data_IF_868109423725
#
_entry.id   IF_868109423725
#
_cell.length_a   1.000
_cell.length_b   1.000
_cell.length_c   1.000
_cell.angle_alpha   90.00
_cell.angle_beta   90.00
_cell.angle_gamma   90.00
#
_symmetry.space_group_name_H-M   'P 1'
#
loop_
_entity.id
_entity.type
_entity.pdbx_description
1 polymer ?
#
# COMPACT_ATOMS: atom_id res chain seq x y z
N UNK A 1 -22.12 2.05 -22.11
CA UNK A 1 -23.32 0.55 -21.87
C UNK A 1 -22.29 -0.11 -21.43
N UNK A 2 -21.93 -0.34 -20.08
CA UNK A 2 -21.16 -1.94 -20.11
C UNK A 2 -22.17 -2.69 -20.14
N UNK A 3 -21.91 -3.88 -20.50
CA UNK A 3 -22.66 -5.04 -21.45
C UNK A 3 -23.10 -5.60 -19.29
N UNK A 4 -24.42 -6.12 -19.62
CA UNK A 4 -24.88 -6.94 -17.93
C UNK A 4 -24.16 -8.03 -17.85
N UNK A 5 -23.11 -8.84 -18.48
CA UNK A 5 -22.01 -9.85 -18.19
C UNK A 5 -21.10 -9.26 -17.73
N UNK A 6 -20.31 -8.00 -17.83
CA UNK A 6 -19.61 -7.47 -17.71
C UNK A 6 -19.74 -7.04 -16.14
N UNK A 7 -21.19 -6.52 -15.61
CA UNK A 7 -21.28 -5.48 -14.35
C UNK A 7 -21.24 -7.25 -13.34
N UNK A 8 -22.02 -8.16 -13.51
CA UNK A 8 -21.80 -9.32 -13.03
C UNK A 8 -20.59 -9.74 -12.57
N UNK A 9 -19.65 -10.15 -13.76
CA UNK A 9 -18.23 -10.45 -13.27
C UNK A 9 -17.73 -9.67 -12.65
N UNK A 10 -17.79 -8.29 -12.66
CA UNK A 10 -17.02 -7.74 -11.31
C UNK A 10 -17.53 -7.21 -10.12
N UNK A 11 -18.93 -7.65 -10.08
CA UNK A 11 -19.96 -7.92 -8.55
C UNK A 11 -19.38 -9.14 -7.96
N UNK A 12 -19.57 -10.12 -8.87
CA UNK A 12 -18.54 -11.80 -8.38
C UNK A 12 -17.18 -11.22 -8.33
N UNK A 13 -16.89 -10.85 -8.62
CA UNK A 13 -14.99 -10.54 -8.35
C UNK A 13 -15.30 -9.72 -6.86
N UNK A 14 -15.88 -8.82 -6.41
CA UNK A 14 -15.82 -7.83 -5.22
C UNK A 14 -16.05 -8.88 -4.35
N UNK A 15 -17.40 -9.10 -4.52
CA UNK A 15 -17.88 -9.90 -3.37
C UNK A 15 -16.82 -11.42 -3.04
N UNK A 16 -16.25 -12.10 -3.67
CA UNK A 16 -14.96 -12.95 -3.88
C UNK A 16 -13.66 -12.24 -2.93
N UNK A 17 -13.65 -10.89 -3.52
CA UNK A 17 -12.89 -10.23 -2.55
C UNK A 17 -12.92 -9.89 -1.10
N UNK A 18 -14.52 -9.44 -1.25
CA UNK A 18 -15.05 -9.08 0.37
C UNK A 18 -15.04 -10.61 1.34
N UNK A 19 -15.46 -11.57 0.76
CA UNK A 19 -15.33 -12.88 1.56
C UNK A 19 -14.04 -13.02 1.76
N UNK A 20 -13.09 -13.35 1.08
CA UNK A 20 -11.83 -13.60 1.47
C UNK A 20 -11.18 -12.58 2.33
N UNK A 21 -11.05 -11.13 2.37
CA UNK A 21 -11.04 -10.34 3.41
C UNK A 21 -11.67 -10.00 4.69
N UNK A 22 -12.94 -10.60 4.37
CA UNK A 22 -13.46 -11.09 6.03
C UNK A 22 -13.04 -12.25 6.39
N UNK A 23 -13.16 -13.75 6.08
CA UNK A 23 -12.02 -14.26 6.25
C UNK A 23 -10.62 -14.17 6.95
N UNK A 24 -9.80 -13.51 6.71
CA UNK A 24 -8.67 -13.16 6.57
C UNK A 24 -8.68 -12.02 8.03
N UNK A 25 -9.60 -11.39 7.87
CA UNK A 25 -9.81 -10.23 9.38
C UNK A 25 -10.29 -11.24 10.48
N UNK A 26 -11.45 -12.11 10.11
CA UNK A 26 -11.59 -13.01 11.43
C UNK A 26 -10.65 -13.51 12.30
N UNK A 27 -10.18 -14.27 10.86
CA UNK A 27 -8.53 -15.40 11.31
C UNK A 27 -7.28 -14.52 11.89
N UNK A 28 -7.36 -12.88 11.22
CA UNK A 28 -6.80 -11.96 12.45
C UNK A 28 -6.56 -11.79 14.15
N UNK A 29 -8.13 -11.59 14.02
CA UNK A 29 -8.96 -11.31 15.06
C UNK A 29 -9.09 -12.34 16.58
N UNK A 30 -9.10 -13.74 15.67
CA UNK A 30 -8.86 -14.81 16.53
C UNK A 30 -7.49 -14.83 17.10
N UNK A 31 -6.39 -14.81 15.92
CA UNK A 31 -5.14 -14.82 16.62
C UNK A 31 -4.94 -13.66 17.60
N UNK A 32 -5.60 -12.47 17.66
CA UNK A 32 -5.20 -11.30 18.26
C UNK A 32 -5.83 -11.52 19.97
N UNK A 33 -7.04 -12.30 19.62
CA UNK A 33 -7.43 -13.26 21.04
C UNK A 33 -7.08 -14.08 21.74
N UNK A 34 -6.89 -14.93 20.82
CA UNK A 34 -6.58 -16.20 21.56
C UNK A 34 -4.54 -16.40 21.25
N UNK A 35 -4.01 -15.50 20.73
CA UNK A 35 -2.68 -15.47 20.87
C UNK A 35 -1.80 -14.31 20.60
N UNK A 36 -2.35 -13.39 21.42
CA UNK A 36 -2.07 -11.92 21.82
C UNK A 36 -0.20 -11.75 21.29
N UNK A 37 0.34 -12.63 22.60
CA UNK A 37 1.71 -12.55 22.70
C UNK A 37 2.81 -12.51 20.84
N UNK A 38 2.23 -13.21 20.28
CA UNK A 38 2.73 -13.38 18.89
C UNK A 38 2.48 -12.70 18.10
N UNK A 39 1.39 -12.11 18.26
CA UNK A 39 1.06 -10.53 17.75
C UNK A 39 2.03 -9.26 18.10
N UNK A 40 2.08 -9.58 19.34
CA UNK A 40 2.98 -8.59 20.21
C UNK A 40 4.07 -8.47 19.38
N UNK A 41 4.63 -9.47 19.70
CA UNK A 41 6.43 -10.31 18.95
C UNK A 41 6.27 -9.54 17.60
N UNK A 42 4.96 -9.38 16.36
CA UNK A 42 5.37 -9.28 15.06
C UNK A 42 5.04 -8.26 15.27
N UNK A 43 4.60 -7.14 16.23
CA UNK A 43 4.68 -5.96 16.12
C UNK A 43 5.75 -5.19 16.54
N UNK A 44 6.09 -6.18 17.49
CA UNK A 44 7.85 -5.13 17.69
C UNK A 44 8.63 -6.04 16.89
N UNK A 45 8.63 -6.59 16.12
CA UNK A 45 9.87 -7.10 14.91
C UNK A 45 9.80 -6.72 13.50
N UNK A 46 10.99 -6.10 13.12
CA UNK A 46 12.01 -5.04 12.66
C UNK A 46 11.20 -5.57 11.06
N UNK A 47 11.36 -6.46 10.64
CA UNK A 47 11.04 -6.52 9.19
C UNK A 47 8.87 -6.80 9.58
N UNK A 48 8.55 -7.59 10.25
CA UNK A 48 7.02 -8.22 10.45
C UNK A 48 6.12 -7.00 10.53
N UNK A 49 6.34 -5.95 10.97
CA UNK A 49 5.48 -4.57 11.64
C UNK A 49 5.36 -4.51 9.95
N UNK A 50 5.69 -4.28 8.67
CA UNK A 50 5.18 -3.69 7.36
C UNK A 50 4.08 -4.41 6.99
N UNK A 51 4.44 -6.32 7.13
CA UNK A 51 2.84 -6.89 7.00
C UNK A 51 1.73 -6.18 7.32
N UNK A 52 1.62 -5.47 8.51
CA UNK A 52 0.60 -5.07 9.34
C UNK A 52 -0.07 -3.88 8.59
N UNK A 53 0.53 -3.27 7.28
CA UNK A 53 -0.31 -2.72 6.81
C UNK A 53 -0.88 -2.82 5.74
N UNK A 54 -0.98 -4.59 5.54
CA UNK A 54 -1.45 -5.23 3.99
C UNK A 54 -3.54 -5.45 4.21
N UNK A 55 -3.57 -5.30 6.53
CA UNK A 55 -5.17 -5.13 6.18
C UNK A 55 -5.85 -3.99 5.98
N UNK A 56 -4.79 -3.19 6.34
CA UNK A 56 -5.62 -1.71 5.99
C UNK A 56 -5.78 -1.02 4.80
N UNK A 57 -4.86 -1.52 3.73
CA UNK A 57 -4.20 -1.49 2.59
C UNK A 57 -5.55 -2.35 1.29
N UNK A 58 -5.52 -3.39 1.64
CA UNK A 58 -6.63 -4.39 1.35
C UNK A 58 -7.79 -3.32 1.19
N UNK A 59 -8.62 -3.53 2.66
CA UNK A 59 -9.57 -2.78 2.60
C UNK A 59 -10.17 -1.39 2.34
N UNK A 60 -8.88 -0.71 2.14
CA UNK A 60 -9.07 0.75 1.03
C UNK A 60 -9.71 0.60 -0.32
N UNK A 61 -8.79 -0.66 -0.78
CA UNK A 61 -9.03 -1.08 -2.53
C UNK A 61 -9.85 -1.54 -2.43
N UNK A 62 -10.46 -2.26 -1.45
CA UNK A 62 -11.95 -3.16 -2.05
C UNK A 62 -13.04 -1.77 -1.61
N UNK A 63 -12.74 -0.94 -0.74
CA UNK A 63 -13.65 0.22 -1.26
C UNK A 63 -13.98 1.36 -1.82
N UNK A 64 -12.22 1.30 -2.45
CA UNK A 64 -12.22 2.14 -3.70
C UNK A 64 -13.02 1.44 -4.87
N UNK A 65 -12.80 0.25 -5.07
CA UNK A 65 -13.23 -0.70 -5.93
C UNK A 65 -14.64 -1.07 -5.93
N UNK A 66 -15.60 -0.61 -4.99
CA UNK A 66 -16.90 -1.04 -4.66
C UNK A 66 -17.70 -0.42 -5.73
N UNK A 67 -18.79 -1.88 -6.43
CA UNK A 67 -19.60 -1.87 -7.47
C UNK A 67 -21.01 -0.98 -7.34
N UNK A 68 -21.42 -1.03 -6.04
CA UNK A 68 -22.75 -0.51 -5.28
C UNK A 68 -22.41 1.12 -5.40
N UNK A 69 -21.82 1.66 -5.19
CA UNK A 69 -20.91 3.27 -5.48
C UNK A 69 -21.53 3.84 -5.95
N UNK A 70 -23.02 4.60 -5.81
CA UNK A 70 -23.54 5.53 -6.89
C UNK A 70 -22.75 6.93 -6.03
N UNK A 71 -22.61 8.17 -7.03
CA UNK A 71 -21.82 9.31 -6.27
C UNK A 71 -22.87 10.68 -5.32
N UNK A 72 -24.20 9.64 -5.57
CA UNK A 72 -25.58 10.94 -5.58
C UNK A 72 -26.63 11.04 -4.36
N UNK A 73 -25.65 10.41 -3.32
CA UNK A 73 -26.59 10.09 -1.99
C UNK A 73 -25.42 10.53 -0.99
N UNK A 74 -26.28 11.51 -0.18
CA UNK A 74 -25.39 12.33 0.70
C UNK A 74 -24.82 11.28 2.17
N UNK A 75 -25.86 10.59 2.36
CA UNK A 75 -25.99 9.29 3.17
C UNK A 75 -24.32 8.63 2.64
N UNK A 76 -24.15 8.34 1.66
CA UNK A 76 -22.97 7.76 1.71
C UNK A 76 -21.82 7.89 1.46
N UNK A 77 -21.55 9.68 1.69
CA UNK A 77 -20.17 10.52 1.73
C UNK A 77 -19.89 9.88 3.48
N UNK A 78 -21.28 10.06 4.02
CA UNK A 78 -20.68 10.15 5.45
C UNK A 78 -20.12 8.97 6.00
N UNK A 79 -20.68 7.79 5.57
CA UNK A 79 -20.34 6.46 5.75
C UNK A 79 -19.07 6.01 5.07
N UNK A 80 -18.57 6.72 4.05
CA UNK A 80 -17.56 6.51 3.21
C UNK A 80 -16.23 7.56 4.06
N UNK A 81 -16.48 8.65 4.21
CA UNK A 81 -15.50 9.02 5.02
C UNK A 81 -15.61 8.53 6.71
N UNK A 82 -16.47 8.37 7.35
CA UNK A 82 -15.77 7.05 8.51
C UNK A 82 -15.18 5.80 8.43
N UNK A 83 -15.14 5.27 7.48
CA UNK A 83 -14.58 3.88 7.04
C UNK A 83 -13.01 4.24 6.26
N UNK A 84 -12.66 5.35 5.91
CA UNK A 84 -11.67 5.85 5.44
C UNK A 84 -11.00 6.33 6.93
N UNK A 85 -11.51 6.98 7.57
CA UNK A 85 -10.38 7.69 9.02
C UNK A 85 -10.47 6.32 9.29
N UNK A 86 -11.06 5.43 10.06
CA UNK A 86 -10.99 4.12 10.66
C UNK A 86 -9.75 3.53 9.82
N UNK A 87 -9.62 3.26 8.76
CA UNK A 87 -8.87 2.73 8.20
C UNK A 87 -7.40 3.36 8.05
N UNK A 88 -7.25 4.25 7.45
CA UNK A 88 -6.39 5.19 7.44
C UNK A 88 -5.43 5.88 8.98
N UNK A 89 -6.02 5.80 9.56
CA UNK A 89 -5.68 6.29 11.27
C UNK A 89 -4.47 5.21 11.57
N UNK A 90 -4.76 3.99 11.33
CA UNK A 90 -3.85 3.05 11.56
C UNK A 90 -2.74 2.79 10.95
N UNK A 91 -2.86 3.03 9.58
CA UNK A 91 -1.87 3.62 8.73
C UNK A 91 -0.59 4.62 9.35
N UNK A 92 -1.13 5.55 9.82
CA UNK A 92 -0.15 6.66 9.79
C UNK A 92 0.55 6.43 11.24
N UNK A 93 -0.27 5.19 12.62
CA UNK A 93 0.00 5.49 13.55
C UNK A 93 1.36 4.43 13.19
N UNK A 94 1.02 3.67 12.21
CA UNK A 94 2.03 2.60 11.99
C UNK A 94 3.60 3.25 11.30
N UNK A 95 2.85 4.32 10.17
CA UNK A 95 4.38 5.13 9.84
C UNK A 95 5.08 5.95 10.50
N UNK A 96 4.25 6.78 11.31
CA UNK A 96 4.77 7.12 13.16
C UNK A 96 5.55 6.39 13.34
N UNK A 97 5.03 4.82 13.66
CA UNK A 97 5.97 4.19 14.27
C UNK A 97 7.44 4.06 13.36
N UNK A 98 7.59 3.33 12.33
CA UNK A 98 8.30 3.00 11.65
C UNK A 98 9.56 4.00 11.34
N UNK A 99 9.01 5.55 11.27
CA UNK A 99 9.41 6.58 10.96
C UNK A 99 10.77 7.03 12.26
N UNK A 100 9.56 6.95 13.50
CA UNK A 100 10.24 6.97 14.39
C UNK A 100 11.50 5.84 15.14
N UNK A 101 10.99 5.03 14.84
CA UNK A 101 12.13 3.70 15.08
C UNK A 101 13.50 4.03 13.78
N UNK A 102 13.28 4.88 12.96
CA UNK A 102 14.10 5.13 11.56
C UNK A 102 15.13 6.31 12.03
N UNK A 103 14.50 7.24 12.58
CA UNK A 103 15.23 8.16 13.25
C UNK A 103 15.95 8.08 14.71
N UNK A 104 15.17 7.40 15.72
CA UNK A 104 15.40 7.53 17.07
C UNK A 104 16.66 6.25 17.26
N UNK A 105 16.87 5.51 16.37
CA UNK A 105 17.46 4.39 16.80
C UNK A 105 18.95 4.85 16.72
N UNK A 106 19.51 5.21 17.53
CA UNK A 106 20.59 6.18 18.31
C UNK A 106 21.99 4.75 17.97
N UNK A 107 22.53 4.20 17.06
CA UNK A 107 23.41 4.10 17.37
C UNK A 107 24.43 2.47 16.40
N UNK A 108 23.36 1.38 15.97
CA UNK A 108 24.05 0.43 15.58
C UNK A 108 23.64 -0.28 14.16
N UNK A 109 22.08 0.28 13.83
CA UNK A 109 21.73 -0.30 12.35
C UNK A 109 20.95 1.19 11.39
N UNK A 110 22.55 1.10 10.45
CA UNK A 110 21.61 2.06 9.64
C UNK A 110 20.29 1.62 8.55
N UNK A 111 19.73 2.39 8.26
CA UNK A 111 18.81 2.01 6.66
C UNK A 111 18.93 0.79 6.40
N UNK A 112 20.34 0.81 5.27
CA UNK A 112 20.58 0.31 4.83
C UNK A 112 20.82 -1.80 5.26
N UNK A 113 20.58 -1.59 6.60
CA UNK A 113 20.69 -3.07 7.50
C UNK A 113 19.29 -3.33 7.56
N UNK A 114 18.27 -2.05 7.69
CA UNK A 114 16.77 -2.52 7.87
C UNK A 114 15.79 -2.79 7.16
N UNK A 115 16.34 -1.68 6.06
CA UNK A 115 15.55 -1.48 4.59
C UNK A 115 15.45 -3.17 4.14
N UNK A 116 14.17 -2.99 4.17
CA UNK A 116 13.52 -4.43 3.17
C UNK A 116 12.50 -4.19 1.95
N UNK A 117 11.92 -4.97 0.76
CA UNK A 117 10.80 -4.33 -0.02
C UNK A 117 9.72 -4.01 0.65
N UNK A 118 9.59 -5.01 1.74
CA UNK A 118 8.31 -4.79 2.40
C UNK A 118 7.97 -3.42 3.17
N UNK A 119 8.78 -3.11 3.21
CA UNK A 119 8.72 -1.51 3.87
C UNK A 119 7.64 -0.65 2.66
N UNK A 120 8.08 -1.08 1.58
CA UNK A 120 6.99 -0.39 0.09
C UNK A 120 5.71 -0.28 0.67
N UNK A 121 5.20 -1.49 1.65
CA UNK A 121 3.81 -1.76 1.82
C UNK A 121 3.34 0.23 2.96
N UNK A 122 3.97 0.57 3.58
CA UNK A 122 3.90 1.42 3.99
C UNK A 122 3.94 2.66 2.75
N UNK A 123 4.72 3.06 1.90
CA UNK A 123 4.70 3.86 0.56
C UNK A 123 2.66 3.67 0.12
N UNK A 124 2.68 2.53 -0.25
CA UNK A 124 1.77 1.68 -1.17
C UNK A 124 0.44 2.42 0.07
N UNK A 125 0.66 2.17 1.33
CA UNK A 125 -0.26 2.53 1.93
C UNK A 125 -0.74 4.37 2.02
N UNK A 126 0.05 4.51 2.36
CA UNK A 126 -0.09 6.04 2.01
C UNK A 126 -0.87 6.43 0.80
N UNK A 127 0.42 5.99 -0.66
CA UNK A 127 -0.69 6.13 -1.77
C UNK A 127 -2.24 5.97 -2.24
N UNK A 128 -2.37 4.99 -1.29
CA UNK A 128 -4.03 4.17 -1.31
C UNK A 128 -4.74 4.94 -0.65
N UNK A 129 -4.05 5.75 0.39
CA UNK A 129 -5.12 6.57 1.11
C UNK A 129 -4.95 7.55 0.69
N UNK A 130 -4.00 8.26 -0.32
CA UNK A 130 -3.95 9.40 -0.97
C UNK A 130 -5.04 9.68 -1.80
N UNK A 131 -5.34 8.32 -2.43
CA UNK A 131 -6.38 8.05 -3.51
C UNK A 131 -7.65 8.47 -3.08
N UNK A 132 -7.94 7.41 -1.92
CA UNK A 132 -9.44 7.49 -1.67
C UNK A 132 -9.40 9.13 -1.25
N UNK A 133 -8.63 9.22 -0.37
CA UNK A 133 -8.95 11.09 -0.20
C UNK A 133 -9.50 12.00 -1.28
N UNK A 134 -8.55 11.82 -2.25
CA UNK A 134 -8.77 12.76 -3.65
C UNK A 134 -10.64 12.42 -3.93
N UNK A 135 -10.67 11.26 -4.06
CA UNK A 135 -11.85 10.59 -4.64
C UNK A 135 -13.19 10.85 -3.79
N UNK A 136 -13.14 11.48 -2.47
CA UNK A 136 -13.88 12.22 -1.44
C UNK A 136 -13.67 13.97 -2.03
N UNK A 137 -13.21 13.84 -2.54
CA UNK A 137 -12.65 15.96 -2.74
C UNK A 137 -11.87 16.54 -1.45
N UNK A 138 -11.53 15.62 -0.46
CA UNK A 138 -10.69 15.98 0.04
C UNK A 138 -8.65 15.94 0.06
N UNK A 139 -8.76 16.96 -0.76
CA UNK A 139 -7.16 17.18 -1.93
C UNK A 139 -6.46 17.65 -0.96
N UNK A 140 -6.24 18.14 0.00
CA UNK A 140 -5.32 18.64 1.06
C UNK A 140 -4.93 17.54 1.53
N UNK A 141 -5.72 16.71 2.14
CA UNK A 141 -5.36 15.81 3.07
C UNK A 141 -4.91 14.21 1.80
N UNK A 142 -5.53 14.18 0.88
CA UNK A 142 -5.03 13.42 -0.17
C UNK A 142 -2.79 13.96 -0.96
N UNK A 143 -2.73 15.39 -1.05
CA UNK A 143 -1.45 15.40 -0.98
C UNK A 143 -0.74 15.54 -0.20
N UNK A 144 -1.07 15.77 1.40
CA UNK A 144 -0.45 15.55 2.46
C UNK A 144 0.13 13.88 2.58
N UNK A 145 -0.52 12.95 2.89
CA UNK A 145 -0.90 11.27 2.35
C UNK A 145 0.14 10.91 0.80
N UNK A 146 -0.07 11.69 -0.46
CA UNK A 146 0.79 11.56 -0.99
C UNK A 146 2.48 11.75 -1.01
N UNK A 147 2.73 13.09 -0.35
CA UNK A 147 4.11 13.70 0.00
C UNK A 147 4.72 12.28 0.92
N UNK A 148 3.88 12.32 1.83
CA UNK A 148 4.44 11.60 2.50
C UNK A 148 4.88 9.92 2.07
N UNK A 149 4.09 9.35 0.75
CA UNK A 149 4.44 8.20 0.45
C UNK A 149 5.41 8.81 -0.35
N UNK A 150 5.48 9.94 -1.12
CA UNK A 150 6.58 10.05 -2.45
C UNK A 150 7.93 9.83 -1.71
N UNK A 151 7.96 10.96 -0.44
CA UNK A 151 9.59 11.01 -0.12
C UNK A 151 9.53 9.65 0.78
N UNK A 152 8.79 9.18 1.14
CA UNK A 152 9.26 7.56 2.05
C UNK A 152 9.96 6.75 0.90
N UNK A 153 9.09 7.05 -0.90
CA UNK A 153 9.38 6.06 -1.97
C UNK A 153 10.62 6.46 -2.05
N UNK A 154 11.00 7.44 -2.24
CA UNK A 154 12.67 8.21 -3.00
C UNK A 154 13.49 7.45 -1.98
N UNK A 155 13.56 7.61 -0.78
CA UNK A 155 14.70 7.09 0.52
C UNK A 155 14.75 5.48 0.04
N UNK A 156 13.49 4.67 -0.02
CA UNK A 156 13.53 3.24 0.10
C UNK A 156 13.90 2.77 -1.45
N UNK A 157 13.49 3.70 -2.28
CA UNK A 157 14.63 3.34 -3.98
C UNK A 157 15.52 3.38 -3.65
N UNK A 158 16.25 4.43 -3.31
CA UNK A 158 17.41 4.63 -3.30
C UNK A 158 18.62 3.72 -2.17
N UNK A 159 18.00 3.62 -0.96
CA UNK A 159 19.09 2.58 0.00
C UNK A 159 18.79 1.16 -0.48
N UNK A 160 17.59 0.79 -0.96
CA UNK A 160 17.04 -0.87 -1.88
C UNK A 160 18.14 -0.72 -2.59
N UNK A 161 18.20 0.18 -3.63
CA UNK A 161 18.64 -0.12 -5.29
C UNK A 161 20.95 -0.55 -4.73
N UNK A 162 20.79 0.53 -3.79
CA UNK A 162 22.25 0.35 -3.53
C UNK A 162 22.55 -0.90 -2.95
N UNK A 163 21.48 -1.29 -1.79
CA UNK A 163 21.47 -2.51 -0.72
C UNK A 163 21.97 -3.68 -1.93
N UNK A 164 21.09 -4.06 -3.24
CA UNK A 164 21.45 -4.83 -4.18
C UNK A 164 22.69 -5.03 -5.05
N UNK A 165 22.97 -3.68 -4.65
CA UNK A 165 24.78 -3.94 -5.48
C UNK A 165 25.65 -4.30 -4.73
N UNK A 166 25.47 -4.42 -3.19
CA UNK A 166 26.16 -5.16 -2.12
C UNK A 166 26.20 -6.26 -2.01
N UNK A 167 27.26 -7.43 -2.00
CA UNK A 167 26.92 -8.85 -1.24
C UNK A 167 25.95 -9.12 -0.41
N UNK A 168 25.25 -8.82 -0.04
CA UNK A 168 23.75 -8.89 1.09
C UNK A 168 22.52 -9.18 0.40
N UNK A 169 22.79 -10.40 -0.72
CA UNK A 169 21.73 -10.99 -1.93
C UNK A 169 20.77 -10.73 -0.78
N UNK A 170 19.31 -10.76 -0.70
CA UNK A 170 17.88 -10.69 -0.32
C UNK A 170 17.77 -12.59 0.03
N UNK A 171 17.59 -12.48 1.02
CA UNK A 171 17.11 -14.30 0.57
C UNK A 171 16.09 -14.90 -0.50
N UNK A 172 16.33 -15.74 -0.62
CA UNK A 172 15.44 -16.51 -2.39
C UNK A 172 14.18 -16.59 -2.28
N UNK A 173 13.48 -16.33 -0.69
CA UNK A 173 12.43 -16.50 -0.36
C UNK A 173 11.41 -15.10 -0.17
N UNK A 174 12.28 -14.12 -0.34
CA UNK A 174 11.63 -12.65 -0.06
C UNK A 174 11.30 -12.68 -1.77
N UNK A 175 11.76 -12.50 -2.61
CA UNK A 175 12.03 -12.45 -4.36
C UNK A 175 10.08 -12.09 -4.75
N UNK A 176 9.36 -12.67 -4.45
CA UNK A 176 8.13 -12.30 -4.45
C UNK A 176 7.72 -10.90 -4.22
N UNK A 177 8.48 -10.29 -3.16
CA UNK A 177 8.29 -9.14 -2.48
C UNK A 177 8.60 -7.74 -3.12
N UNK A 178 9.78 -7.90 -4.25
CA UNK A 178 10.12 -7.23 -5.07
C UNK A 178 8.79 -6.67 -6.11
N UNK A 179 7.97 -7.37 -6.53
CA UNK A 179 6.90 -7.00 -7.11
C UNK A 179 6.37 -5.63 -6.43
N UNK A 180 6.42 -5.06 -5.92
CA UNK A 180 6.14 -3.98 -4.53
C UNK A 180 6.67 -3.04 -5.27
N UNK A 181 7.58 -2.87 -5.92
CA UNK A 181 8.52 -1.80 -6.99
C UNK A 181 8.05 -1.47 -7.53
N UNK A 182 6.97 -2.15 -8.36
CA UNK A 182 5.98 -1.68 -9.19
C UNK A 182 4.41 -1.10 -8.61
N UNK A 183 4.04 -1.72 -8.07
CA UNK A 183 2.83 -1.36 -7.18
C UNK A 183 3.14 0.25 -6.40
N UNK A 184 4.13 0.33 -5.77
CA UNK A 184 4.59 1.95 -5.44
C UNK A 184 4.42 3.00 -6.38
N UNK A 185 5.27 2.92 -7.99
CA UNK A 185 4.97 4.15 -9.04
C UNK A 185 3.22 4.10 -9.26
N UNK A 186 2.81 2.51 -9.73
CA UNK A 186 1.57 2.36 -10.18
C UNK A 186 0.68 2.91 -9.43
N UNK A 187 0.49 2.88 -8.12
CA UNK A 187 -0.61 3.50 -7.18
C UNK A 187 -0.22 4.86 -6.85
N UNK A 188 0.91 5.65 -6.99
CA UNK A 188 1.73 7.07 -7.09
C UNK A 188 0.74 7.52 -7.89
N UNK A 189 1.01 6.85 -9.76
CA UNK A 189 0.51 7.22 -10.64
C UNK A 189 -1.00 7.76 -10.30
N UNK A 190 -1.62 6.59 -10.06
CA UNK A 190 -3.26 6.64 -9.56
C UNK A 190 -3.99 7.67 -8.80
N UNK A 191 -2.88 7.82 -7.83
CA UNK A 191 -3.05 8.83 -6.21
C UNK A 191 -3.40 9.92 -6.86
N UNK A 192 -1.86 10.61 -7.54
CA UNK A 192 -2.05 11.97 -8.57
C UNK A 192 -3.03 11.95 -9.30
N UNK A 193 -3.43 10.99 -10.09
CA UNK A 193 -4.26 11.81 -11.28
C UNK A 193 -5.92 11.83 -10.78
N UNK A 194 -6.06 10.98 -9.40
CA UNK A 194 -7.47 11.22 -8.74
C UNK A 194 -7.54 12.69 -8.02
N UNK A 195 -5.90 12.95 -7.50
CA UNK A 195 -5.93 14.59 -6.79
C UNK A 195 -5.95 15.33 -7.92
N UNK A 196 -5.16 15.38 -9.10
CA UNK A 196 -5.41 16.76 -10.33
C UNK A 196 -7.00 15.98 -11.06
N UNK A 197 -7.62 15.52 -10.32
CA UNK A 197 -8.73 14.86 -11.82
C UNK A 197 -8.38 15.19 -12.92
N UNK A 198 -7.65 14.66 -13.41
CA UNK A 198 -6.92 14.51 -14.54
C UNK A 198 -5.71 13.59 -14.90
N UNK A 199 -5.97 12.29 -16.02
CA UNK A 199 -4.52 11.86 -16.07
C UNK A 199 -3.07 12.72 -16.74
N UNK A 200 -1.89 13.33 -15.94
CA UNK A 200 -1.08 14.20 -16.44
C UNK A 200 0.21 13.75 -16.91
N UNK A 201 1.10 14.61 -16.98
CA UNK A 201 1.85 14.38 -17.14
C UNK A 201 3.28 13.64 -16.06
N UNK A 202 2.89 13.83 -14.80
CA UNK A 202 3.24 13.33 -13.26
C UNK A 202 2.70 12.10 -13.32
N UNK A 203 1.33 11.57 -13.32
CA UNK A 203 0.78 10.56 -13.67
C UNK A 203 1.73 9.46 -14.75
N UNK A 204 0.95 10.13 -15.67
CA UNK A 204 2.08 9.25 -17.17
C UNK A 204 3.59 8.84 -16.19
N UNK A 205 4.50 10.17 -15.99
CA UNK A 205 5.95 9.71 -15.64
C UNK A 205 5.99 8.17 -14.65
N UNK A 206 5.08 8.36 -13.50
CA UNK A 206 4.82 7.05 -12.45
C UNK A 206 4.45 5.91 -13.19
N UNK A 207 3.62 5.91 -14.11
CA UNK A 207 3.41 4.94 -15.04
C UNK A 207 4.50 4.64 -16.19
N UNK A 208 4.90 5.18 -16.06
CA UNK A 208 6.16 4.97 -17.26
C UNK A 208 7.14 3.95 -16.89
N UNK A 209 7.68 4.77 -15.27
CA UNK A 209 8.27 4.39 -14.77
C UNK A 209 7.91 2.77 -13.92
N UNK A 210 6.97 2.60 -13.27
CA UNK A 210 5.84 1.48 -12.72
C UNK A 210 6.16 0.19 -14.31
N UNK A 211 5.64 0.19 -15.36
CA UNK A 211 5.94 -0.64 -16.71
C UNK A 211 8.02 -0.88 -16.71
N UNK A 212 9.00 0.29 -16.94
CA UNK A 212 10.25 0.18 -16.83
C UNK A 212 10.75 -0.85 -15.85
N UNK A 213 9.93 -0.60 -14.79
CA UNK A 213 10.54 -1.31 -13.20
C UNK A 213 9.63 -2.58 -13.76
N UNK A 214 8.57 -3.13 -13.98
CA UNK A 214 8.22 -4.41 -14.31
C UNK A 214 8.88 -5.42 -15.18
N UNK A 215 9.15 -4.89 -16.63
CA UNK A 215 9.94 -5.08 -17.62
C UNK A 215 10.81 -5.60 -17.01
N UNK A 216 11.78 -4.76 -16.32
CA UNK A 216 13.11 -5.34 -15.74
C UNK A 216 13.52 -6.20 -14.42
N UNK A 217 12.02 -6.13 -13.76
CA UNK A 217 11.97 -7.83 -12.74
C UNK A 217 11.73 -8.63 -13.49
N UNK A 218 11.26 -8.62 -14.44
CA UNK A 218 10.55 -9.81 -15.38
C UNK A 218 11.98 -10.59 -16.20
N UNK A 219 12.75 -9.97 -16.46
CA UNK A 219 14.02 -9.90 -17.11
C UNK A 219 14.99 -10.80 -15.74
N UNK A 220 14.86 -10.06 -14.49
CA UNK A 220 15.89 -11.03 -13.91
C UNK A 220 15.43 -12.12 -13.14
N UNK A 221 13.93 -12.59 -13.48
CA UNK A 221 13.54 -13.82 -13.01
C UNK A 221 13.51 -14.89 -14.17
N UNK A 222 13.53 -14.59 -15.63
CA UNK A 222 13.94 -15.43 -16.57
C UNK A 222 15.27 -15.83 -16.95
N UNK A 223 16.29 -14.81 -16.35
CA UNK A 223 17.50 -15.47 -16.85
C UNK A 223 18.41 -16.19 -15.27
N UNK A 224 17.25 -17.33 -14.66
CA UNK A 224 17.88 -18.57 -13.79
C UNK A 224 17.09 -19.19 -13.42
#
# INVERSE_FOLDING_TARGET
>A
MVPSSSRVFIILLWSLALFTLLSQSLLYLLRCFLHFEIVKAEFLHHVGVNYLFAPWISWLLLLQSSPFIKPNENLYYYYYLVFWWVLVIPIVILDIKIYGQWFTTKGKRFLSTVANPSSQLSVIGNLVAARAAAQMGWIECGLCMFSLGMAHYLVLFVTLYQRFCGDNALPVMLKPVFFLFIGAPSMGSLAWASICGKFDYTSKMLFFLSLFLFMSLRRSMVRR
#
